data_IF_091986539445
#
_entry.id   IF_091986539445
#
_cell.length_a   1.000
_cell.length_b   1.000
_cell.length_c   1.000
_cell.angle_alpha   90.00
_cell.angle_beta   90.00
_cell.angle_gamma   90.00
#
_symmetry.space_group_name_H-M   'P 1'
#
loop_
_entity.id
_entity.type
_entity.pdbx_description
1 polymer ?
#
# COMPACT_ATOMS: atom_id res chain seq x y z
N UNK A 1 -36.61 -33.09 23.28
CA UNK A 1 -37.34 -32.54 23.88
C UNK A 1 -38.58 -31.92 24.17
N UNK A 2 -39.08 -32.98 25.30
CA UNK A 2 -40.84 -32.55 25.36
C UNK A 2 -40.62 -30.84 26.09
N UNK A 3 -41.48 -30.66 25.42
CA UNK A 3 -41.80 -28.76 25.86
C UNK A 3 -43.22 -28.78 27.10
N UNK A 4 -42.54 -28.97 28.03
CA UNK A 4 -43.19 -28.65 29.03
C UNK A 4 -44.35 -27.14 29.24
N UNK A 5 -45.47 -27.55 28.86
CA UNK A 5 -46.66 -26.56 28.77
C UNK A 5 -46.44 -26.34 30.23
N UNK A 6 -46.80 -24.75 30.75
CA UNK A 6 -47.25 -24.81 32.46
C UNK A 6 -48.78 -25.05 32.43
N UNK A 7 -49.27 -26.27 32.64
CA UNK A 7 -50.53 -26.58 33.26
C UNK A 7 -51.27 -26.33 34.47
N UNK A 8 -52.84 -25.29 34.06
CA UNK A 8 -53.12 -25.45 35.25
C UNK A 8 -54.26 -26.04 35.05
N UNK A 9 -55.31 -26.59 36.28
CA UNK A 9 -56.46 -27.18 36.12
C UNK A 9 -57.72 -26.06 35.47
N UNK A 10 -58.28 -26.15 34.66
CA UNK A 10 -59.48 -25.29 34.69
C UNK A 10 -60.43 -25.72 35.38
N UNK A 11 -60.85 -24.25 36.21
CA UNK A 11 -62.02 -24.32 37.14
C UNK A 11 -63.55 -24.27 36.40
N UNK A 12 -63.71 -23.94 35.40
CA UNK A 12 -65.04 -23.49 35.06
C UNK A 12 -64.91 -23.81 33.14
N UNK A 13 -65.94 -23.94 32.22
CA UNK A 13 -66.10 -23.97 31.08
C UNK A 13 -65.54 -23.08 30.26
N UNK A 14 -65.46 -22.26 30.65
CA UNK A 14 -64.55 -21.22 29.62
C UNK A 14 -63.34 -21.28 29.98
N UNK A 15 -62.78 -21.46 30.93
CA UNK A 15 -61.38 -21.39 31.37
C UNK A 15 -60.77 -22.60 31.13
N UNK A 16 -61.82 -23.46 30.62
CA UNK A 16 -61.28 -24.96 29.66
C UNK A 16 -61.10 -25.08 28.43
N UNK A 17 -62.02 -24.11 27.81
CA UNK A 17 -61.59 -23.79 26.70
C UNK A 17 -60.78 -22.84 26.23
N UNK A 18 -60.61 -21.78 27.04
CA UNK A 18 -59.24 -20.92 27.01
C UNK A 18 -57.99 -21.69 26.83
N UNK A 19 -57.94 -22.63 28.10
CA UNK A 19 -56.67 -23.28 28.31
C UNK A 19 -56.77 -24.15 27.09
N UNK A 20 -57.45 -25.12 26.31
CA UNK A 20 -57.87 -25.51 25.09
C UNK A 20 -56.68 -24.89 23.85
N UNK A 21 -57.45 -23.67 23.70
CA UNK A 21 -56.88 -22.32 22.95
C UNK A 21 -55.35 -21.94 23.19
N UNK A 22 -54.48 -21.57 24.62
CA UNK A 22 -53.25 -21.70 24.74
C UNK A 22 -52.58 -22.45 24.28
N UNK A 23 -53.48 -23.78 24.78
CA UNK A 23 -51.88 -25.48 24.21
C UNK A 23 -52.52 -25.73 22.82
N UNK A 24 -53.53 -25.18 22.20
CA UNK A 24 -53.23 -25.34 20.88
C UNK A 24 -52.17 -24.12 19.92
N UNK A 25 -52.26 -22.55 20.39
CA UNK A 25 -51.20 -21.53 20.40
C UNK A 25 -49.88 -21.86 20.87
N UNK A 26 -49.54 -22.51 22.22
CA UNK A 26 -48.15 -23.02 22.77
C UNK A 26 -47.51 -24.31 21.40
N UNK A 27 -48.72 -24.97 21.09
CA UNK A 27 -48.25 -26.44 20.21
C UNK A 27 -48.18 -26.17 18.51
N UNK A 28 -48.56 -25.36 18.04
CA UNK A 28 -48.82 -24.95 16.55
C UNK A 28 -47.91 -23.67 16.37
N UNK A 29 -47.84 -22.97 17.45
CA UNK A 29 -46.62 -21.91 16.99
C UNK A 29 -44.90 -22.17 17.33
N UNK A 30 -44.13 -22.40 15.55
CA UNK A 30 -43.12 -22.69 16.15
C UNK A 30 -41.93 -21.59 16.34
N UNK A 31 -41.82 -21.32 17.80
CA UNK A 31 -40.97 -20.13 18.47
C UNK A 31 -39.70 -20.69 18.42
N UNK A 32 -39.25 -21.32 17.43
CA UNK A 32 -37.80 -21.04 17.00
C UNK A 32 -37.06 -20.17 16.69
N UNK A 33 -36.15 -19.73 16.99
CA UNK A 33 -35.36 -18.48 17.08
C UNK A 33 -34.97 -18.35 15.44
N UNK A 34 -35.11 -17.25 14.68
CA UNK A 34 -34.62 -17.44 13.50
C UNK A 34 -33.47 -17.12 13.60
N UNK A 35 -32.69 -18.00 13.44
CA UNK A 35 -31.22 -18.45 13.09
C UNK A 35 -30.26 -17.16 12.87
N UNK A 36 -29.59 -16.18 14.19
CA UNK A 36 -29.16 -14.88 13.51
C UNK A 36 -27.63 -15.34 12.34
N UNK A 37 -27.67 -15.74 10.93
CA UNK A 37 -26.37 -16.44 10.34
C UNK A 37 -26.59 -15.25 9.65
N UNK A 38 -25.87 -14.20 9.74
CA UNK A 38 -25.82 -12.85 8.78
C UNK A 38 -24.53 -13.63 7.58
N UNK A 39 -24.84 -13.39 6.73
CA UNK A 39 -24.08 -13.56 5.87
C UNK A 39 -22.72 -12.42 5.55
N UNK A 40 -21.76 -12.92 5.68
CA UNK A 40 -20.29 -12.19 5.17
C UNK A 40 -20.26 -11.23 4.22
N UNK A 41 -20.14 -10.01 4.44
CA UNK A 41 -20.10 -8.94 3.64
C UNK A 41 -18.22 -9.02 3.10
N UNK A 42 -18.42 -8.76 1.68
CA UNK A 42 -16.78 -8.65 0.99
C UNK A 42 -16.09 -7.22 1.43
N UNK A 43 -15.15 -7.14 2.35
CA UNK A 43 -14.50 -6.51 2.62
C UNK A 43 -13.29 -6.34 2.09
N UNK A 44 -12.61 -5.56 1.36
CA UNK A 44 -11.09 -5.46 0.58
C UNK A 44 -10.37 -4.72 0.96
N UNK A 45 -8.72 -4.89 0.52
CA UNK A 45 -8.14 -3.77 1.24
C UNK A 45 -7.76 -2.65 0.10
N UNK A 46 -7.49 -1.69 0.61
CA UNK A 46 -7.70 -0.29 -0.46
C UNK A 46 -6.09 0.05 -0.57
N UNK A 47 -5.63 0.98 -1.63
CA UNK A 47 -4.33 0.58 -1.97
C UNK A 47 -3.95 1.92 -1.69
N UNK A 48 -3.05 2.30 -0.48
CA UNK A 48 -2.79 3.66 0.44
C UNK A 48 -1.70 4.45 -0.43
N UNK A 49 -1.53 5.23 -0.77
CA UNK A 49 -0.38 6.55 -1.15
C UNK A 49 0.09 7.25 0.02
N UNK A 50 1.35 6.96 0.57
CA UNK A 50 1.68 8.26 1.76
C UNK A 50 2.38 9.43 1.12
N UNK A 51 1.57 10.06 1.31
CA UNK A 51 1.83 11.56 0.57
C UNK A 51 3.58 12.14 1.91
N UNK A 52 4.18 12.48 0.73
CA UNK A 52 5.65 13.24 1.23
C UNK A 52 5.66 14.51 1.75
N UNK A 53 6.09 14.93 2.48
CA UNK A 53 6.35 16.37 3.41
C UNK A 53 7.20 16.85 2.21
N UNK A 54 7.17 18.68 1.64
CA UNK A 54 8.36 18.99 0.98
C UNK A 54 9.38 18.70 1.72
N UNK A 55 9.94 18.86 2.87
CA UNK A 55 11.04 18.25 3.34
C UNK A 55 11.78 16.54 3.29
N UNK A 56 10.56 16.00 2.95
CA UNK A 56 11.07 14.67 2.61
C UNK A 56 11.20 14.47 1.36
N UNK A 57 10.50 15.15 0.18
CA UNK A 57 11.11 15.46 -1.02
C UNK A 57 12.26 15.81 -1.23
N UNK A 58 12.14 16.77 -0.75
CA UNK A 58 14.01 17.55 -0.35
C UNK A 58 15.33 16.68 -0.12
N UNK A 59 14.87 15.79 1.25
CA UNK A 59 15.74 14.83 1.86
C UNK A 59 16.02 13.81 0.31
N UNK A 60 15.31 13.34 0.16
CA UNK A 60 15.18 12.50 -0.93
C UNK A 60 15.93 12.60 -1.96
N UNK A 61 15.69 13.67 -2.73
CA UNK A 61 16.42 14.12 -4.02
C UNK A 61 17.89 14.57 -3.44
N UNK A 62 18.18 14.95 -2.48
CA UNK A 62 19.63 15.14 -1.87
C UNK A 62 20.53 13.52 -2.03
N UNK A 63 19.49 12.81 -1.18
CA UNK A 63 20.33 11.37 -1.33
C UNK A 63 20.51 10.66 -2.72
N UNK A 64 19.67 11.14 -3.52
CA UNK A 64 19.44 10.48 -4.96
C UNK A 64 20.79 11.37 -5.63
N UNK A 65 20.66 12.87 -5.28
CA UNK A 65 21.71 13.21 -6.58
C UNK A 65 23.61 13.42 -5.67
N UNK A 66 23.17 13.07 -4.46
CA UNK A 66 24.66 12.89 -3.47
C UNK A 66 26.26 12.03 -4.52
N UNK A 67 25.86 10.95 -4.81
CA UNK A 67 26.72 10.13 -5.62
C UNK A 67 27.24 11.20 -6.93
N UNK A 68 26.52 11.32 -7.43
CA UNK A 68 26.46 11.90 -9.02
C UNK A 68 27.65 13.22 -8.61
N UNK A 69 27.08 13.95 -7.20
CA UNK A 69 27.84 15.27 -7.36
C UNK A 69 28.91 15.41 -6.78
N UNK A 70 29.21 14.44 -5.70
CA UNK A 70 30.59 14.23 -5.31
C UNK A 70 30.95 14.00 -6.07
N UNK A 71 31.32 12.44 -7.27
CA UNK A 71 31.72 12.32 -8.26
C UNK A 71 32.25 13.38 -9.25
N UNK A 72 31.62 14.00 -9.54
CA UNK A 72 31.76 15.29 -10.71
C UNK A 72 31.99 16.32 -9.89
N UNK A 73 32.07 16.45 -8.84
CA UNK A 73 33.01 16.96 -7.60
C UNK A 73 34.85 17.19 -8.16
N UNK A 74 34.85 16.02 -7.22
CA UNK A 74 36.38 14.96 -7.44
C UNK A 74 37.06 15.64 -8.39
N UNK A 75 36.26 14.77 -9.62
CA UNK A 75 36.46 14.59 -10.86
C UNK A 75 37.29 15.85 -10.96
N UNK A 76 35.83 16.82 -11.24
CA UNK A 76 36.78 18.12 -12.00
C UNK A 76 37.99 18.75 -11.12
N UNK A 77 37.73 18.64 -9.60
CA UNK A 77 38.87 19.34 -9.02
C UNK A 77 40.17 18.65 -9.14
N UNK A 78 40.20 17.55 -9.15
CA UNK A 78 41.51 16.45 -9.97
C UNK A 78 41.98 17.23 -10.99
N UNK A 79 41.15 17.09 -12.03
CA UNK A 79 41.71 17.85 -13.46
C UNK A 79 41.81 18.87 -13.11
N UNK A 80 41.53 19.71 -12.74
CA UNK A 80 41.75 20.81 -12.79
C UNK A 80 43.45 21.50 -12.14
N UNK A 81 43.93 20.27 -10.62
CA UNK A 81 44.58 20.18 -10.17
C UNK A 81 45.62 19.34 -11.00
N UNK A 82 45.27 18.64 -11.45
CA UNK A 82 46.51 17.69 -12.72
C UNK A 82 46.99 19.05 -13.56
N UNK A 83 46.12 19.86 -14.43
CA UNK A 83 46.40 20.81 -15.20
C UNK A 83 47.49 22.04 -15.03
N UNK A 84 47.15 22.02 -13.48
CA UNK A 84 48.00 23.23 -13.16
C UNK A 84 49.18 22.61 -12.77
N UNK A 85 49.34 21.36 -12.25
CA UNK A 85 50.86 20.66 -12.48
C UNK A 85 51.36 20.58 -13.37
N UNK A 86 50.68 20.60 -14.45
CA UNK A 86 51.15 20.27 -15.68
C UNK A 86 52.18 21.67 -16.11
N UNK A 87 51.54 22.69 -15.90
CA UNK A 87 51.86 24.06 -16.14
C UNK A 87 53.05 24.17 -15.42
N UNK A 88 53.12 24.46 -13.96
CA UNK A 88 54.12 24.60 -13.33
C UNK A 88 55.29 23.62 -14.03
N UNK A 89 55.18 22.04 -14.06
CA UNK A 89 56.33 21.42 -14.72
C UNK A 89 56.70 22.37 -16.24
N UNK A 90 55.83 23.02 -16.98
CA UNK A 90 56.40 23.38 -17.97
C UNK A 90 57.23 24.69 -17.55
N UNK A 91 56.67 25.45 -16.67
CA UNK A 91 57.20 26.80 -16.53
C UNK A 91 58.75 26.93 -15.73
N UNK A 92 58.75 25.52 -14.88
CA UNK A 92 59.92 25.32 -14.20
C UNK A 92 61.19 24.85 -15.26
N UNK A 93 60.64 24.19 -16.25
CA UNK A 93 61.62 23.61 -16.94
C UNK A 93 61.86 24.94 -18.45
N UNK A 94 61.27 26.40 -18.16
CA UNK A 94 61.65 27.41 -19.19
C UNK A 94 63.19 27.86 -18.73
N UNK A 95 63.72 27.81 -17.71
CA UNK A 95 64.89 27.81 -17.98
C UNK A 95 66.13 27.34 -17.94
N UNK A 96 65.50 26.14 -18.22
CA UNK A 96 66.58 24.91 -18.56
C UNK A 96 66.71 25.27 -20.47
N UNK A 97 65.34 25.43 -21.11
CA UNK A 97 65.17 25.66 -22.52
C UNK A 97 66.00 27.15 -22.72
N UNK A 98 65.82 27.95 -22.10
CA UNK A 98 66.51 29.07 -22.56
C UNK A 98 67.71 29.00 -22.26
N UNK A 99 68.45 28.12 -21.44
CA UNK A 99 69.91 28.30 -21.42
C UNK A 99 70.75 27.61 -21.98
N UNK A 100 69.90 26.25 -22.71
CA UNK A 100 69.70 25.34 -24.03
C UNK A 100 70.41 26.26 -25.28
N UNK A 101 69.12 27.17 -25.53
CA UNK A 101 68.98 27.67 -26.55
C UNK A 101 70.41 29.00 -26.38
N UNK A 102 70.78 29.38 -25.30
CA UNK A 102 72.24 30.49 -25.17
C UNK A 102 72.82 29.83 -25.33
N UNK A 103 73.45 28.42 -25.07
CA UNK A 103 74.43 27.95 -25.28
C UNK A 103 74.75 27.15 -26.65
N UNK A 104 73.45 26.79 -27.39
CA UNK A 104 73.71 27.04 -29.05
C UNK A 104 73.68 28.07 -29.65
N UNK A 105 73.20 29.75 -29.33
CA UNK A 105 73.69 30.94 -30.06
C UNK A 105 75.33 31.13 -30.00
N UNK A 106 76.33 30.78 -28.38
CA UNK A 106 77.40 30.95 -28.12
C UNK A 106 78.13 29.83 -29.50
N UNK A 107 77.88 28.43 -29.09
CA UNK A 107 78.56 27.63 -30.28
C UNK A 107 78.60 28.57 -31.45
N UNK A 108 77.38 28.99 -32.02
CA UNK A 108 77.38 29.53 -33.30
C UNK A 108 77.94 30.21 -33.68
N UNK A 109 78.09 31.46 -32.50
CA UNK A 109 78.63 32.40 -32.90
C UNK A 109 80.41 32.17 -32.95
N UNK A 110 80.94 31.00 -31.92
CA UNK A 110 82.23 30.86 -32.28
C UNK A 110 83.06 30.03 -33.31
N UNK A 111 82.00 29.34 -33.90
CA UNK A 111 82.36 28.65 -35.14
C UNK A 111 82.01 30.09 -36.31
N UNK A 112 81.09 30.54 -36.18
CA UNK A 112 81.58 31.69 -37.26
C UNK A 112 82.45 32.68 -37.04
N UNK A 113 82.71 32.67 -35.75
CA UNK A 113 83.90 34.13 -35.56
C UNK A 113 85.20 32.85 -35.99
N UNK A 114 85.40 32.12 -35.72
CA UNK A 114 86.28 30.87 -36.40
C UNK A 114 86.77 30.65 -37.89
N UNK A 115 85.66 30.70 -38.67
CA UNK A 115 85.28 30.65 -39.95
C UNK A 115 85.76 32.41 -40.49
N UNK A 116 85.20 32.92 -40.00
CA UNK A 116 85.56 34.29 -40.46
C UNK A 116 87.32 34.80 -40.26
N UNK A 117 87.67 34.37 -39.42
CA UNK A 117 89.28 34.82 -38.77
C UNK A 117 90.09 33.58 -40.20
N UNK A 118 89.66 32.77 -40.29
CA UNK A 118 90.21 31.36 -41.26
C UNK A 118 90.69 32.21 -42.65
N UNK A 119 88.90 32.66 -42.64
CA UNK A 119 88.67 33.06 -44.67
C UNK A 119 89.55 34.17 -44.33
N UNK A 120 90.08 35.43 -43.91
CA UNK A 120 90.95 36.75 -43.50
C UNK A 120 92.43 36.21 -43.69
N UNK A 121 92.64 35.04 -42.78
CA UNK A 121 93.98 34.44 -42.58
C UNK A 121 94.57 34.39 -44.09
N UNK A 122 93.48 33.71 -44.97
CA UNK A 122 93.98 33.11 -46.21
C UNK A 122 94.07 34.05 -47.17
N UNK A 123 93.26 35.18 -46.95
CA UNK A 123 93.34 36.16 -47.87
C UNK A 123 94.45 37.46 -47.36
N UNK A 124 95.00 37.31 -46.17
CA UNK A 124 96.39 37.73 -45.64
C UNK A 124 95.73 39.22 -45.24
N UNK A 125 94.56 39.20 -44.73
CA UNK A 125 93.48 40.62 -44.12
C UNK A 125 93.24 40.37 -42.54
N UNK A 126 93.98 39.54 -42.04
CA UNK A 126 93.84 38.88 -40.62
C UNK A 126 93.79 40.25 -39.44
N UNK A 127 94.49 41.77 -40.03
CA UNK A 127 94.42 42.53 -38.98
C UNK A 127 93.60 43.72 -39.71
N UNK A 128 92.61 43.77 -41.12
CA UNK A 128 91.87 44.36 -41.55
C UNK A 128 90.92 44.83 -41.12
N UNK A 129 90.56 46.26 -40.64
CA UNK A 129 89.02 46.91 -40.62
C UNK A 129 88.23 46.32 -40.51
N UNK A 130 87.99 45.34 -41.69
CA UNK A 130 86.30 44.42 -42.63
C UNK A 130 86.92 43.04 -40.90
N UNK A 131 87.78 42.95 -41.30
CA UNK A 131 87.80 41.51 -39.85
C UNK A 131 86.90 41.84 -38.46
N UNK A 132 87.91 43.18 -37.95
CA UNK A 132 86.81 44.23 -37.21
C UNK A 132 85.55 43.98 -37.16
N UNK A 133 85.02 44.62 -38.21
CA UNK A 133 83.52 45.11 -38.59
C UNK A 133 82.97 43.49 -38.43
N UNK A 134 83.08 42.70 -39.20
CA UNK A 134 82.33 41.76 -39.03
C UNK A 134 82.62 40.49 -37.75
N UNK A 135 83.27 40.79 -37.02
CA UNK A 135 83.59 40.23 -35.71
C UNK A 135 82.33 41.40 -34.35
N UNK A 136 82.34 42.85 -35.19
CA UNK A 136 81.20 43.48 -34.12
C UNK A 136 79.55 43.14 -34.54
N UNK A 137 79.51 42.84 -36.07
CA UNK A 137 78.41 42.64 -36.08
C UNK A 137 77.78 40.95 -35.41
N UNK A 138 78.96 39.73 -35.72
CA UNK A 138 77.96 39.17 -35.23
C UNK A 138 78.20 39.11 -34.02
N UNK A 139 78.92 39.96 -33.04
CA UNK A 139 78.95 40.10 -31.26
C UNK A 139 77.63 40.98 -31.65
N UNK A 140 77.17 41.86 -32.31
CA UNK A 140 75.54 42.69 -32.26
C UNK A 140 74.48 41.54 -32.51
N UNK A 141 74.44 40.82 -33.48
CA UNK A 141 73.94 39.66 -33.62
C UNK A 141 73.87 38.50 -32.47
N UNK A 142 74.73 38.24 -31.72
CA UNK A 142 74.76 37.44 -30.26
C UNK A 142 74.20 38.01 -29.65
N UNK A 143 74.04 38.90 -29.34
CA UNK A 143 73.44 39.91 -28.12
C UNK A 143 71.93 40.29 -28.40
N UNK A 144 71.42 40.56 -29.66
CA UNK A 144 70.22 40.66 -30.06
C UNK A 144 69.52 39.56 -29.95
N UNK A 145 70.02 38.10 -30.67
CA UNK A 145 69.80 36.78 -30.38
C UNK A 145 69.56 36.45 -28.91
N UNK A 146 70.17 36.68 -28.19
CA UNK A 146 70.20 36.48 -26.34
C UNK A 146 68.66 37.28 -26.16
N UNK A 147 68.89 38.76 -26.53
CA UNK A 147 67.52 39.32 -25.81
C UNK A 147 66.57 38.88 -26.15
N UNK A 148 66.38 38.36 -27.70
CA UNK A 148 65.29 37.97 -28.06
C UNK A 148 64.53 36.61 -27.10
N UNK A 149 65.40 35.69 -26.76
CA UNK A 149 65.81 34.58 -26.50
C UNK A 149 65.39 34.63 -24.55
N UNK A 150 65.60 36.01 -24.01
CA UNK A 150 65.27 36.21 -22.90
C UNK A 150 63.19 36.92 -22.55
N UNK A 151 63.24 37.54 -23.80
CA UNK A 151 61.79 38.03 -24.48
C UNK A 151 61.21 36.50 -24.18
N UNK A 152 61.73 35.81 -24.93
CA UNK A 152 60.51 34.23 -25.07
C UNK A 152 60.42 33.83 -23.98
N UNK A 153 61.33 34.18 -23.30
CA UNK A 153 61.29 33.72 -21.86
C UNK A 153 60.34 34.19 -20.69
N UNK A 154 60.48 35.10 -20.96
CA UNK A 154 59.91 36.08 -20.24
C UNK A 154 57.97 35.77 -20.39
N UNK A 155 57.94 36.15 -21.54
CA UNK A 155 56.74 36.08 -22.35
C UNK A 155 55.84 34.73 -21.80
N UNK A 156 56.80 33.27 -22.14
CA UNK A 156 55.87 32.34 -21.44
C UNK A 156 56.03 31.87 -20.37
N UNK A 157 56.86 32.56 -19.66
CA UNK A 157 57.03 31.99 -17.94
C UNK A 157 55.60 32.69 -17.38
N UNK A 158 55.07 34.04 -18.22
CA UNK A 158 54.22 35.01 -17.82
C UNK A 158 52.77 34.65 -17.94
N UNK A 159 52.85 34.04 -18.92
CA UNK A 159 51.66 33.39 -19.53
C UNK A 159 51.52 32.01 -18.66
N UNK A 160 52.22 30.74 -18.42
CA UNK A 160 52.10 29.97 -17.44
C UNK A 160 52.42 30.42 -16.48
N UNK A 161 52.57 31.46 -15.77
CA UNK A 161 52.05 31.77 -14.77
C UNK A 161 50.50 32.24 -14.10
N UNK A 162 49.88 33.23 -15.33
CA UNK A 162 48.54 33.70 -15.56
C UNK A 162 47.53 31.99 -15.79
N UNK A 163 47.95 31.19 -16.61
CA UNK A 163 47.28 30.05 -16.40
C UNK A 163 47.11 29.15 -15.46
N UNK A 164 48.07 29.35 -14.28
CA UNK A 164 48.01 28.60 -12.69
C UNK A 164 47.24 29.35 -12.01
N UNK A 165 47.61 30.48 -11.91
CA UNK A 165 45.98 31.68 -11.19
C UNK A 165 45.17 31.50 -11.48
N UNK A 166 44.48 31.07 -13.18
CA UNK A 166 43.17 30.79 -13.75
C UNK A 166 42.82 29.54 -13.03
N UNK A 167 43.77 28.76 -12.99
CA UNK A 167 43.32 27.47 -12.39
C UNK A 167 42.91 27.48 -11.05
N UNK A 168 44.08 28.06 -10.40
CA UNK A 168 43.81 28.24 -8.87
C UNK A 168 42.62 28.85 -8.81
N UNK A 169 42.10 29.75 -9.14
CA UNK A 169 40.68 30.51 -9.34
C UNK A 169 39.77 29.26 -9.34
N UNK A 170 39.73 29.09 -10.27
CA UNK A 170 38.56 27.87 -11.12
C UNK A 170 38.52 26.64 -9.90
N UNK A 171 39.51 26.24 -9.18
CA UNK A 171 39.96 25.18 -8.17
C UNK A 171 38.85 25.70 -6.77
N UNK A 172 39.13 27.30 -6.58
CA UNK A 172 38.25 27.86 -5.65
C UNK A 172 37.02 27.32 -5.92
N UNK A 173 36.23 28.03 -7.09
CA UNK A 173 35.18 28.36 -7.47
C UNK A 173 34.57 26.98 -7.91
N UNK A 174 34.75 25.74 -7.93
CA UNK A 174 34.37 24.60 -8.37
C UNK A 174 33.38 24.14 -7.25
N UNK A 175 33.71 24.58 -5.49
CA UNK A 175 32.59 24.40 -4.92
C UNK A 175 30.94 24.93 -4.98
N UNK A 176 31.22 26.18 -5.44
CA UNK A 176 30.32 27.16 -5.79
C UNK A 176 29.24 27.14 -7.23
N UNK A 177 30.40 26.60 -7.95
CA UNK A 177 29.82 26.34 -9.16
C UNK A 177 29.00 24.79 -9.34
N UNK A 178 29.48 24.01 -8.61
CA UNK A 178 28.53 22.90 -8.33
C UNK A 178 27.44 22.60 -7.41
N UNK A 179 27.37 23.67 -6.03
CA UNK A 179 26.39 23.56 -5.73
C UNK A 179 25.20 24.53 -6.23
N UNK A 180 25.34 25.40 -6.90
CA UNK A 180 24.24 26.16 -7.86
C UNK A 180 23.90 25.19 -9.34
N UNK A 181 24.47 24.23 -9.50
CA UNK A 181 24.32 22.97 -10.61
C UNK A 181 23.47 22.20 -9.66
N UNK A 182 23.25 21.51 -8.65
CA UNK A 182 22.87 21.31 -7.64
C UNK A 182 21.67 21.44 -7.33
N UNK A 183 21.45 22.52 -6.82
CA UNK A 183 20.37 23.52 -6.65
C UNK A 183 19.38 23.11 -7.60
N UNK A 184 19.95 23.49 -9.02
CA UNK A 184 19.16 23.68 -10.45
C UNK A 184 18.53 21.91 -10.38
N UNK A 185 19.56 20.94 -10.39
CA UNK A 185 19.23 19.29 -10.28
C UNK A 185 17.83 19.28 -9.19
N UNK A 186 18.13 19.42 -8.17
CA UNK A 186 17.44 18.79 -7.10
C UNK A 186 16.11 19.53 -7.18
N UNK A 187 15.79 20.81 -7.92
CA UNK A 187 14.14 21.73 -7.72
C UNK A 187 13.94 20.82 -9.06
N UNK A 188 14.35 19.99 -10.62
CA UNK A 188 14.07 19.36 -11.00
C UNK A 188 13.40 18.14 -10.70
N UNK A 189 14.08 17.40 -10.14
CA UNK A 189 13.73 15.78 -9.26
C UNK A 189 13.24 16.05 -8.02
N UNK A 190 12.62 17.25 -7.30
CA UNK A 190 11.61 17.68 -6.77
C UNK A 190 10.07 17.45 -6.96
N UNK A 191 10.74 18.31 -8.61
CA UNK A 191 9.22 18.23 -9.59
C UNK A 191 8.65 17.04 -9.65
N UNK A 192 9.52 16.09 -10.44
CA UNK A 192 9.40 14.90 -11.04
C UNK A 192 8.88 14.11 -10.25
N UNK A 193 9.19 13.75 -8.61
CA UNK A 193 9.04 13.06 -7.84
C UNK A 193 7.39 13.63 -6.92
N UNK A 194 6.92 15.06 -7.44
CA UNK A 194 6.20 15.48 -6.80
C UNK A 194 5.26 15.02 -7.77
N UNK A 195 5.08 14.72 -9.26
CA UNK A 195 4.23 14.45 -10.45
C UNK A 195 4.32 13.24 -10.46
N UNK A 196 5.55 11.78 -9.97
CA UNK A 196 5.16 10.65 -9.42
C UNK A 196 4.15 10.32 -8.22
N UNK A 197 4.33 10.88 -7.19
CA UNK A 197 3.00 11.27 -6.11
C UNK A 197 1.82 10.95 -6.72
N UNK A 198 1.88 12.74 -7.54
CA UNK A 198 0.48 12.43 -8.19
C UNK A 198 -0.73 11.30 -9.11
N UNK A 199 0.87 10.71 -9.66
CA UNK A 199 -0.02 9.71 -10.91
C UNK A 199 -0.36 8.86 -9.70
N UNK A 200 0.65 8.70 -8.85
CA UNK A 200 -0.01 7.05 -7.91
C UNK A 200 -1.02 7.30 -6.92
N UNK A 201 -1.07 8.90 -6.82
CA UNK A 201 -2.64 9.45 -5.79
C UNK A 201 -3.96 8.70 -6.64
N UNK A 202 -3.50 9.46 -7.62
CA UNK A 202 -4.94 9.23 -9.39
C UNK A 202 -4.74 7.59 -9.58
N UNK A 203 -3.72 6.60 -9.63
CA UNK A 203 -4.32 5.34 -9.88
C UNK A 203 -5.09 4.51 -8.70
N UNK A 204 -4.04 5.06 -7.72
CA UNK A 204 -4.80 4.76 -5.82
C UNK A 204 -6.33 4.98 -6.05
N UNK A 205 -7.00 6.10 -6.42
CA UNK A 205 -8.34 6.84 -6.64
C UNK A 205 -9.47 5.82 -7.64
N UNK A 206 -8.55 5.63 -8.86
CA UNK A 206 -9.13 5.00 -9.67
C UNK A 206 -9.20 3.23 -9.35
N UNK A 207 -8.38 2.74 -8.62
CA UNK A 207 -8.36 1.01 -8.35
C UNK A 207 -9.42 0.99 -6.82
N UNK A 208 -9.19 2.34 -5.88
CA UNK A 208 -10.11 2.04 -4.60
C UNK A 208 -11.62 2.26 -5.16
N UNK A 209 -12.04 3.09 -6.05
CA UNK A 209 -13.55 3.61 -7.12
C UNK A 209 -13.75 2.31 -7.56
N UNK A 210 -13.08 1.59 -8.22
CA UNK A 210 -13.63 0.48 -8.98
C UNK A 210 -13.49 -0.75 -7.93
N UNK A 211 -12.90 -0.40 -7.08
CA UNK A 211 -13.31 -2.34 -5.43
C UNK A 211 -14.24 -1.46 -4.60
N UNK A 212 -14.34 0.00 -4.36
CA UNK A 212 -15.80 -0.14 -3.64
C UNK A 212 -16.91 -0.09 -4.63
N UNK A 213 -17.14 -0.31 -6.01
CA UNK A 213 -18.35 -0.42 -6.43
C UNK A 213 -18.41 -2.08 -6.80
N UNK A 214 -17.26 -3.11 -6.35
CA UNK A 214 -17.70 -4.23 -6.84
C UNK A 214 -18.17 -4.68 -5.25
N UNK A 215 -17.34 -4.27 -4.08
CA UNK A 215 -17.85 -4.48 -3.25
C UNK A 215 -18.99 -4.06 -2.76
N UNK A 216 -19.68 -2.66 -3.13
CA UNK A 216 -21.10 -2.71 -3.47
C UNK A 216 -21.84 -3.54 -3.52
N UNK A 217 -21.77 -3.73 -4.75
CA UNK A 217 -22.59 -4.73 -6.18
C UNK A 217 -23.08 -6.32 -5.08
N UNK A 218 -21.51 -7.07 -4.85
CA UNK A 218 -21.82 -7.84 -3.66
C UNK A 218 -22.20 -8.00 -2.56
N UNK A 219 -22.14 -7.00 -2.00
CA UNK A 219 -22.28 -6.67 -0.91
C UNK A 219 -23.88 -6.93 -0.74
N UNK A 220 -24.75 -5.96 -1.73
CA UNK A 220 -25.95 -5.67 -2.23
C UNK A 220 -26.76 -7.06 -2.17
N UNK A 221 -25.91 -7.84 -3.12
CA UNK A 221 -26.47 -9.57 -3.42
C UNK A 221 -26.37 -10.31 -2.16
N UNK A 222 -25.75 -10.31 -1.14
CA UNK A 222 -25.05 -10.69 0.32
C UNK A 222 -26.73 -10.26 1.32
N UNK A 223 -27.17 -9.27 0.72
CA UNK A 223 -27.93 -8.40 1.75
C UNK A 223 -29.46 -9.42 0.92
N UNK A 224 -29.37 -9.24 -0.05
CA UNK A 224 -30.63 -9.98 -1.25
C UNK A 224 -30.77 -11.34 -0.70
N UNK A 225 -29.61 -12.03 -0.57
CA UNK A 225 -29.60 -13.86 -0.18
C UNK A 225 -29.92 -13.74 1.52
N UNK A 226 -29.62 -12.72 2.14
CA UNK A 226 -30.07 -12.97 3.54
C UNK A 226 -31.66 -12.57 3.64
N UNK A 227 -32.09 -11.64 3.08
CA UNK A 227 -33.73 -11.32 2.95
C UNK A 227 -34.56 -12.60 2.30
N UNK A 228 -33.96 -13.44 1.56
CA UNK A 228 -34.21 -14.62 0.66
C UNK A 228 -34.48 -15.71 1.78
N UNK A 229 -33.23 -15.90 2.58
CA UNK A 229 -33.41 -17.10 3.61
C UNK A 229 -34.05 -16.30 4.57
N UNK A 230 -34.64 -15.47 5.37
CA UNK A 230 -35.24 -15.17 5.97
C UNK A 230 -36.92 -15.45 5.49
N UNK A 231 -36.75 -15.19 4.36
CA UNK A 231 -38.61 -15.67 3.78
C UNK A 231 -38.75 -16.97 3.76
N UNK A 232 -37.73 -17.43 3.49
CA UNK A 232 -37.70 -18.78 2.84
C UNK A 232 -37.90 -19.93 4.44
N UNK A 233 -37.13 -19.47 5.03
CA UNK A 233 -37.42 -19.74 6.23
C UNK A 233 -38.50 -19.94 7.40
N UNK A 234 -39.14 -18.47 7.30
CA UNK A 234 -40.64 -18.24 7.69
C UNK A 234 -41.41 -18.87 7.00
N UNK A 235 -41.61 -19.19 5.39
CA UNK A 235 -42.75 -20.21 4.85
C UNK A 235 -42.64 -21.30 5.20
N UNK A 236 -41.20 -22.03 5.55
CA UNK A 236 -41.04 -23.37 6.56
C UNK A 236 -42.29 -23.48 7.85
N UNK A 237 -42.45 -22.20 8.25
CA UNK A 237 -42.78 -21.73 9.82
C UNK A 237 -44.12 -21.66 9.55
N UNK A 238 -44.50 -21.17 8.51
CA UNK A 238 -46.31 -20.86 8.41
C UNK A 238 -47.02 -22.31 8.27
N UNK A 239 -46.59 -23.37 7.16
CA UNK A 239 -47.00 -24.57 7.53
C UNK A 239 -47.88 -25.04 8.83
N UNK A 240 -48.92 -25.38 8.53
CA UNK A 240 -49.24 -26.38 9.80
C UNK A 240 -49.13 -26.98 10.22
N UNK A 241 -48.93 -28.19 11.45
CA UNK A 241 -48.42 -28.85 11.74
C UNK A 241 -49.35 -30.57 11.74
N UNK A 242 -48.80 -30.97 11.46
CA UNK A 242 -49.39 -32.29 10.68
C UNK A 242 -49.84 -33.32 12.13
N UNK A 243 -51.45 -33.61 12.48
CA UNK A 243 -51.60 -34.84 13.35
C UNK A 243 -50.82 -35.33 13.87
N UNK A 244 -49.58 -36.00 13.32
CA UNK A 244 -48.63 -36.78 13.93
C UNK A 244 -47.63 -36.14 14.64
N UNK A 245 -47.45 -34.95 14.34
CA UNK A 245 -46.38 -34.23 14.36
C UNK A 245 -46.65 -33.36 16.20
N UNK A 246 -48.44 -33.05 16.03
CA UNK A 246 -48.55 -32.74 17.20
C UNK A 246 -48.73 -33.70 18.52
N UNK A 247 -49.00 -35.05 17.75
CA UNK A 247 -49.00 -36.13 18.28
C UNK A 247 -47.52 -36.60 19.53
N UNK A 248 -47.01 -36.24 18.80
CA UNK A 248 -45.74 -36.29 19.00
C UNK A 248 -44.59 -35.44 20.08
N UNK A 249 -45.66 -33.83 20.05
CA UNK A 249 -44.70 -33.33 20.65
C UNK A 249 -45.61 -32.72 22.03
N UNK A 250 -46.61 -34.25 22.29
CA UNK A 250 -47.48 -34.64 23.05
C UNK A 250 -49.19 -33.19 23.63
N UNK A 251 -49.38 -32.32 22.16
CA UNK A 251 -50.52 -32.08 22.24
C UNK A 251 -51.82 -32.39 22.87
N UNK A 252 -52.09 -33.45 21.83
CA UNK A 252 -53.16 -34.47 22.86
C UNK A 252 -52.98 -34.71 24.08
N UNK A 253 -52.40 -35.18 24.77
CA UNK A 253 -51.99 -35.35 26.37
C UNK A 253 -52.38 -34.16 26.78
N UNK A 254 -51.53 -33.29 26.75
CA UNK A 254 -52.45 -31.74 27.23
C UNK A 254 -53.83 -31.58 27.16
N UNK A 255 -54.50 -31.61 25.83
CA UNK A 255 -55.60 -31.47 25.55
C UNK A 255 -56.64 -32.22 26.33
N UNK A 256 -56.48 -33.88 26.22
CA UNK A 256 -57.30 -34.73 27.25
C UNK A 256 -56.99 -34.39 28.45
N UNK A 257 -56.11 -33.91 28.82
CA UNK A 257 -56.01 -33.92 30.63
C UNK A 257 -56.80 -32.20 30.64
N UNK A 258 -56.61 -31.59 29.67
CA UNK A 258 -57.45 -30.30 30.66
C UNK A 258 -59.16 -30.71 30.50
N UNK A 259 -59.24 -31.71 29.85
CA UNK A 259 -60.90 -31.83 29.41
C UNK A 259 -61.17 -32.90 30.73
N UNK A 260 -60.36 -33.60 30.91
CA UNK A 260 -60.53 -34.72 32.05
C UNK A 260 -60.62 -33.74 33.06
N UNK A 261 -59.64 -33.26 33.68
CA UNK A 261 -59.52 -32.57 34.98
C UNK A 261 -60.60 -31.52 35.07
N UNK A 262 -61.34 -30.57 33.90
CA UNK A 262 -62.37 -30.29 34.29
C UNK A 262 -63.68 -30.81 34.08
N UNK A 263 -64.00 -32.19 33.25
CA UNK A 263 -65.04 -33.04 33.88
C UNK A 263 -65.60 -33.70 35.26
N UNK A 264 -63.96 -34.34 35.60
CA UNK A 264 -64.01 -35.23 36.13
C UNK A 264 -63.87 -34.15 38.19
N UNK A 265 -63.00 -33.20 37.77
CA UNK A 265 -63.63 -32.39 39.23
C UNK A 265 -65.24 -31.47 39.37
N UNK A 266 -65.37 -31.57 37.95
CA UNK A 266 -66.76 -30.43 37.82
C UNK A 266 -68.06 -31.38 38.27
N UNK A 267 -68.44 -32.68 37.87
CA UNK A 267 -69.13 -33.60 38.15
C UNK A 267 -69.38 -35.07 38.51
N UNK A 268 -70.05 -34.83 40.23
CA UNK A 268 -70.19 -36.30 40.95
C UNK A 268 -70.33 -37.02 40.08
N UNK A 269 -71.71 -36.62 39.08
CA UNK A 269 -72.39 -37.66 38.60
C UNK A 269 -72.11 -37.73 36.85
N UNK A 270 -71.19 -38.74 36.32
CA UNK A 270 -70.98 -39.17 35.47
C UNK A 270 -71.68 -39.30 34.43
N UNK A 271 -72.66 -39.70 34.33
CA UNK A 271 -73.68 -39.66 33.33
C UNK A 271 -73.93 -38.20 32.83
N UNK A 272 -74.21 -37.48 33.67
CA UNK A 272 -74.16 -35.73 33.53
C UNK A 272 -72.54 -35.23 32.62
N UNK A 273 -72.18 -35.67 33.36
CA UNK A 273 -70.54 -35.40 32.59
C UNK A 273 -70.35 -35.79 31.06
N UNK A 274 -70.34 -37.25 31.02
CA UNK A 274 -70.81 -37.24 29.60
C UNK A 274 -72.12 -36.94 28.72
N UNK A 275 -73.14 -36.53 28.97
CA UNK A 275 -74.02 -35.84 28.44
C UNK A 275 -73.96 -34.22 28.00
N UNK A 276 -72.94 -33.57 28.85
CA UNK A 276 -72.41 -32.12 28.80
C UNK A 276 -71.41 -32.49 27.70
N UNK A 277 -70.17 -33.62 27.76
CA UNK A 277 -69.32 -33.47 27.03
C UNK A 277 -69.69 -33.94 25.72
N UNK A 278 -70.56 -34.36 25.35
CA UNK A 278 -71.31 -35.09 23.87
C UNK A 278 -72.07 -33.46 23.55
N UNK A 279 -72.18 -32.75 24.05
CA UNK A 279 -72.84 -31.32 23.09
C UNK A 279 -72.14 -30.72 23.22
N UNK A 280 -70.70 -30.37 24.12
CA UNK A 280 -70.00 -29.69 23.40
C UNK A 280 -68.99 -29.97 22.13
N UNK A 281 -69.62 -29.27 20.75
CA UNK A 281 -69.29 -29.88 19.49
C UNK A 281 -67.96 -28.71 19.45
N UNK A 282 -67.58 -28.27 20.03
CA UNK A 282 -66.18 -27.64 19.83
C UNK A 282 -64.86 -28.21 19.95
N UNK A 283 -65.27 -29.53 21.01
CA UNK A 283 -63.79 -30.28 21.50
C UNK A 283 -63.42 -31.26 20.29
N UNK A 284 -64.63 -31.57 19.44
CA UNK A 284 -63.88 -32.02 18.29
C UNK A 284 -62.69 -31.29 17.39
N UNK A 285 -62.87 -29.99 17.75
CA UNK A 285 -61.48 -29.26 16.82
C UNK A 285 -60.46 -29.58 17.41
N UNK A 286 -60.54 -29.39 18.88
CA UNK A 286 -59.33 -29.69 19.40
C UNK A 286 -58.75 -30.94 19.88
N UNK A 287 -59.59 -32.24 19.61
CA UNK A 287 -59.15 -33.88 19.81
C UNK A 287 -59.03 -34.45 18.54
N UNK A 288 -59.49 -33.64 17.42
CA UNK A 288 -59.28 -34.48 16.00
C UNK A 288 -59.32 -35.77 16.59
N UNK A 289 -58.61 -36.90 15.84
CA UNK A 289 -58.66 -38.27 15.80
C UNK A 289 -59.43 -39.16 17.02
N UNK A 290 -58.53 -38.40 18.16
CA UNK A 290 -58.91 -38.76 19.87
C UNK A 290 -59.80 -38.14 20.42
N UNK A 291 -61.27 -37.70 19.67
CA UNK A 291 -62.60 -37.54 20.04
C UNK A 291 -63.11 -38.89 20.51
N UNK A 292 -63.09 -39.78 19.60
CA UNK A 292 -63.96 -40.91 19.95
C UNK A 292 -63.20 -41.60 20.99
N UNK A 293 -62.10 -41.61 21.19
CA UNK A 293 -61.57 -42.22 22.22
C UNK A 293 -61.66 -41.62 23.64
N UNK A 294 -61.88 -39.93 23.68
CA UNK A 294 -62.27 -39.59 24.87
C UNK A 294 -63.80 -39.91 25.24
N UNK A 295 -64.89 -39.77 23.98
CA UNK A 295 -66.21 -40.21 24.23
C UNK A 295 -66.46 -41.76 24.52
N UNK A 296 -65.28 -42.26 24.03
CA UNK A 296 -65.37 -43.30 24.32
C UNK A 296 -65.17 -43.56 26.53
N UNK A 297 -64.05 -43.46 26.68
CA UNK A 297 -63.75 -43.16 28.29
C UNK A 297 -64.76 -42.35 28.94
N UNK A 298 -65.42 -41.33 28.79
CA UNK A 298 -66.62 -40.59 29.25
C UNK A 298 -67.50 -41.88 29.43
N UNK A 299 -68.00 -42.71 28.32
CA UNK A 299 -69.08 -43.43 28.33
C UNK A 299 -68.99 -44.23 29.73
N UNK A 300 -67.51 -45.52 29.55
CA UNK A 300 -67.49 -46.15 30.13
C UNK A 300 -67.61 -45.71 31.57
N UNK A 301 -67.57 -44.54 32.34
CA UNK A 301 -67.59 -43.94 33.30
C UNK A 301 -68.61 -43.68 33.67
N UNK A 302 -69.45 -43.25 32.69
CA UNK A 302 -71.15 -43.05 32.71
C UNK A 302 -71.52 -44.35 33.37
N UNK A 303 -71.65 -45.62 32.48
CA UNK A 303 -72.11 -46.95 32.24
C UNK A 303 -71.34 -47.90 32.58
N UNK A 304 -70.27 -48.11 33.82
CA UNK A 304 -69.54 -49.02 34.31
C UNK A 304 -70.33 -50.42 34.42
N UNK A 305 -71.20 -50.90 34.02
CA UNK A 305 -71.98 -52.05 34.38
C UNK A 305 -72.25 -52.06 32.49
N UNK A 306 -72.36 -51.28 31.96
CA UNK A 306 -72.64 -51.72 30.25
C UNK A 306 -70.96 -51.53 29.26
N UNK A 307 -70.23 -52.02 30.18
CA UNK A 307 -68.39 -51.87 29.66
C UNK A 307 -68.63 -53.57 29.43
N UNK A 308 -67.65 -53.92 28.20
CA UNK A 308 -67.27 -55.52 28.48
C UNK A 308 -66.33 -55.70 29.02
N UNK A 309 -66.33 -56.77 29.86
CA UNK A 309 -65.30 -57.49 30.74
C UNK A 309 -64.26 -57.32 30.34
N UNK A 310 -63.25 -56.69 30.58
CA UNK A 310 -61.84 -56.95 30.09
C UNK A 310 -61.05 -58.78 30.22
N UNK A 311 -60.94 -58.82 28.76
CA UNK A 311 -60.88 -60.37 28.95
C UNK A 311 -58.94 -59.87 29.36
N UNK A 312 -58.39 -60.56 30.30
CA UNK A 312 -56.96 -60.82 30.34
C UNK A 312 -56.18 -60.98 29.25
#
# INVERSE_FOLDING_TARGET
MYLNYNYQAPATKEEMLSTLKDIEEFFKTRKDEIPETTLEKLSCTKMTVVSLTEEQFSEKADIMLAPDFEADFIGRKAALTAKKEEYKIKRDALSDVKSAKIKSLESDYEKAVKKLKKEAVKRGMEYSGEVATGIADLTAELSAAKAEAEGEYTEKYSEYTALISDCEADIAGVKEYFSAVHAAKKNKLIAELKEKEDAAKTEALKYNNGLKEKEVRVNNGVTQSQAKLVIDYLAIKVTDLTEQELAVRGYFNYVMKAITDYYFNHYSDNVKAYQDFMKEASLITFLGSFYGNMLALFYQRAYPEKAPASSE
#
